data_IF_690421053867
#
_entry.id   IF_690421053867
#
_cell.length_a   1.000
_cell.length_b   1.000
_cell.length_c   1.000
_cell.angle_alpha   90.00
_cell.angle_beta   90.00
_cell.angle_gamma   90.00
#
_symmetry.space_group_name_H-M   'P 1'
#
loop_
_entity.id
_entity.type
_entity.pdbx_description
1 polymer ?
#
# COMPACT_ATOMS: atom_id res chain seq x y z
N UNK A 1 -38.32 1.38 15.02
CA UNK A 1 -38.62 0.21 13.97
C UNK A 1 -39.18 2.09 12.84
N UNK A 2 -38.45 2.42 12.04
CA UNK A 2 -37.93 1.45 10.42
C UNK A 2 -36.88 2.37 10.26
N UNK A 3 -35.83 1.65 9.07
CA UNK A 3 -34.84 1.97 8.94
C UNK A 3 -34.70 2.79 7.53
N UNK A 4 -33.81 3.99 7.38
CA UNK A 4 -33.66 4.75 6.14
C UNK A 4 -32.28 4.08 5.77
N UNK A 5 -32.20 3.08 4.89
CA UNK A 5 -31.70 3.10 4.04
C UNK A 5 -31.44 3.78 3.24
N UNK A 6 -30.20 4.68 2.30
CA UNK A 6 -30.12 4.90 1.41
C UNK A 6 -30.03 4.25 0.25
N UNK A 7 -30.61 4.10 -0.72
CA UNK A 7 -30.16 3.32 -1.97
C UNK A 7 -29.37 4.02 -2.96
N UNK A 8 -27.86 3.55 -2.50
CA UNK A 8 -26.77 3.83 -3.57
C UNK A 8 -26.69 3.08 -4.87
N UNK A 9 -27.66 3.36 -5.94
CA UNK A 9 -27.48 2.85 -7.26
C UNK A 9 -26.29 2.45 -7.81
N UNK A 10 -25.64 1.41 -7.34
CA UNK A 10 -24.17 0.85 -8.21
C UNK A 10 -24.85 0.81 -9.66
N UNK A 11 -24.47 1.61 -10.45
CA UNK A 11 -24.77 1.66 -11.57
C UNK A 11 -23.23 0.99 -12.11
N UNK A 12 -23.55 -0.52 -13.03
CA UNK A 12 -22.83 -1.11 -13.13
C UNK A 12 -21.92 -0.38 -14.99
N UNK A 13 -21.13 0.21 -14.70
CA UNK A 13 -20.28 1.02 -15.82
C UNK A 13 -18.96 0.20 -15.94
N UNK A 14 -18.67 -0.02 -17.24
CA UNK A 14 -17.47 -0.11 -17.87
C UNK A 14 -16.03 0.62 -17.10
N UNK A 15 -15.07 -0.35 -17.00
CA UNK A 15 -14.14 0.66 -16.20
C UNK A 15 -13.72 1.77 -17.22
N UNK A 16 -13.72 2.41 -16.26
CA UNK A 16 -12.93 3.57 -16.48
C UNK A 16 -11.35 3.40 -15.92
N UNK A 17 -10.43 3.11 -16.85
CA UNK A 17 -9.09 2.96 -16.63
C UNK A 17 -9.18 4.27 -16.19
N UNK A 18 -8.84 4.46 -14.76
CA UNK A 18 -8.34 6.09 -14.21
C UNK A 18 -6.91 5.69 -14.46
N UNK A 19 -6.63 6.46 -15.60
CA UNK A 19 -5.14 7.02 -15.95
C UNK A 19 -4.49 7.79 -14.73
N UNK A 20 -4.26 7.25 -13.46
CA UNK A 20 -3.52 7.78 -12.46
C UNK A 20 -2.24 8.64 -13.01
N UNK A 21 -2.95 10.08 -13.87
CA UNK A 21 -1.78 10.54 -13.55
C UNK A 21 -1.11 10.71 -12.52
N UNK A 22 0.19 10.41 -12.96
CA UNK A 22 1.37 10.76 -11.29
C UNK A 22 1.16 12.23 -10.57
N UNK A 23 0.13 11.80 -9.86
CA UNK A 23 -0.34 13.25 -9.09
C UNK A 23 0.84 12.74 -7.75
N UNK A 24 2.12 14.02 -8.32
CA UNK A 24 2.91 14.05 -7.53
C UNK A 24 2.66 14.11 -6.26
N UNK A 25 2.39 13.40 -5.05
CA UNK A 25 1.97 13.08 -3.92
C UNK A 25 3.32 14.15 -3.34
N UNK A 26 2.91 15.32 -2.56
CA UNK A 26 4.21 16.05 -2.16
C UNK A 26 5.11 14.94 -1.02
N UNK A 27 4.61 14.55 -0.29
CA UNK A 27 4.99 13.48 0.82
C UNK A 27 5.43 12.32 0.21
N UNK A 28 5.29 12.08 -1.30
CA UNK A 28 5.91 11.16 -2.12
C UNK A 28 7.33 11.50 -2.54
N UNK A 29 7.49 12.64 -2.45
CA UNK A 29 8.17 13.61 -3.52
C UNK A 29 9.94 12.98 -2.06
N UNK A 30 10.75 12.07 -2.70
CA UNK A 30 11.66 11.49 -1.98
C UNK A 30 11.70 10.24 -1.49
N UNK A 31 10.64 9.52 -1.90
CA UNK A 31 10.51 8.14 -1.69
C UNK A 31 11.18 7.07 -2.69
N UNK A 32 12.05 6.26 -2.28
CA UNK A 32 12.45 5.27 -3.60
C UNK A 32 11.06 4.91 -4.21
N UNK A 33 11.55 5.07 -5.78
CA UNK A 33 10.51 4.27 -6.89
C UNK A 33 10.25 2.81 -6.08
N UNK A 34 9.05 2.49 -5.82
CA UNK A 34 8.88 0.64 -5.48
C UNK A 34 9.02 0.10 -7.04
N UNK A 35 9.76 -1.30 -7.37
CA UNK A 35 9.80 -2.18 -8.24
C UNK A 35 8.63 -3.04 -8.10
N UNK A 36 7.75 -3.16 -7.33
CA UNK A 36 7.14 -3.66 -7.27
C UNK A 36 5.57 -3.35 -6.35
N UNK A 37 4.57 -3.90 -6.30
CA UNK A 37 3.57 -3.83 -4.88
C UNK A 37 4.18 -4.76 -3.90
N UNK A 38 3.53 -4.30 -2.55
CA UNK A 38 3.90 -4.72 -1.60
C UNK A 38 3.76 -6.27 -1.53
N UNK A 39 3.79 -7.10 -1.51
CA UNK A 39 2.97 -8.53 -1.54
C UNK A 39 3.12 -9.20 0.29
N UNK A 40 2.50 -10.41 0.39
CA UNK A 40 2.40 -10.91 1.45
C UNK A 40 4.13 -11.56 2.11
N UNK A 41 4.37 -11.79 1.12
CA UNK A 41 6.05 -12.51 1.25
C UNK A 41 7.05 -11.42 1.58
N UNK A 42 6.81 -9.80 1.16
CA UNK A 42 7.73 -8.68 2.30
C UNK A 42 7.58 -8.21 3.10
N UNK A 43 6.04 -8.75 3.43
CA UNK A 43 5.44 -8.83 5.07
C UNK A 43 6.35 -9.24 6.02
N UNK A 44 6.23 -11.24 5.13
CA UNK A 44 6.79 -11.97 6.20
C UNK A 44 8.44 -12.03 6.10
N UNK A 45 9.04 -11.45 5.53
CA UNK A 45 10.57 -11.19 5.64
C UNK A 45 11.15 -10.03 6.16
N UNK A 46 9.77 -8.64 6.65
CA UNK A 46 9.88 -8.00 7.46
C UNK A 46 10.04 -8.03 8.59
N UNK A 47 9.02 -9.01 9.10
CA UNK A 47 8.72 -9.82 9.97
C UNK A 47 9.82 -10.54 10.92
N UNK A 48 10.28 -11.40 9.75
CA UNK A 48 11.74 -12.61 9.66
C UNK A 48 12.94 -11.20 10.46
N UNK A 49 12.78 -10.37 9.73
CA UNK A 49 13.80 -9.19 9.84
C UNK A 49 14.02 -8.44 11.46
N UNK A 50 12.95 -8.27 11.64
CA UNK A 50 12.55 -7.91 12.77
C UNK A 50 13.14 -8.60 14.21
N UNK A 51 12.56 -9.84 14.07
CA UNK A 51 12.86 -10.82 15.31
C UNK A 51 14.34 -11.51 15.06
N UNK A 52 15.27 -11.39 13.84
CA UNK A 52 16.45 -11.67 13.65
C UNK A 52 17.44 -11.25 14.03
N UNK A 53 17.35 -9.93 13.86
CA UNK A 53 18.44 -8.46 14.06
C UNK A 53 18.68 -8.40 15.35
N UNK A 54 19.79 -8.18 15.61
CA UNK A 54 20.24 -7.71 17.16
C UNK A 54 20.23 -5.97 17.61
N UNK A 55 20.45 -4.87 16.15
CA UNK A 55 20.47 -3.94 16.95
C UNK A 55 19.30 -3.17 15.37
N UNK A 56 19.86 -2.17 15.33
CA UNK A 56 18.64 -1.25 14.17
C UNK A 56 19.53 -1.35 13.48
N UNK A 57 20.76 -1.23 13.49
CA UNK A 57 22.08 -1.17 12.55
C UNK A 57 21.84 -2.25 11.67
N UNK A 58 21.97 -3.41 12.30
CA UNK A 58 21.84 -4.76 11.71
C UNK A 58 20.70 -4.82 10.79
N UNK A 59 19.68 -4.24 11.45
CA UNK A 59 18.67 -4.22 10.20
C UNK A 59 18.39 -3.52 9.52
N UNK A 60 19.06 -2.52 9.22
CA UNK A 60 19.21 -1.65 8.16
C UNK A 60 20.36 -1.44 7.28
N UNK A 61 21.12 -2.75 7.51
CA UNK A 61 22.27 -3.09 6.62
C UNK A 61 21.54 -4.34 5.83
N UNK A 62 20.50 -5.14 6.17
CA UNK A 62 20.01 -6.31 5.30
C UNK A 62 18.62 -5.08 4.48
N UNK A 63 18.05 -4.50 4.42
CA UNK A 63 16.81 -3.37 4.04
C UNK A 63 17.26 -2.61 2.89
#
# INVERSE_FOLDING_TARGET
>A
MRKNGASEKVGRGKGLEISRTDSHIPFMAGRPRREGAIGKDDLINLQIAIYTCKSLEDFLEIT
#
